data_IF_472912844493
#
_entry.id   IF_472912844493
#
_cell.length_a   1.000
_cell.length_b   1.000
_cell.length_c   1.000
_cell.angle_alpha   90.00
_cell.angle_beta   90.00
_cell.angle_gamma   90.00
#
_symmetry.space_group_name_H-M   'P 1'
#
loop_
_entity.id
_entity.type
_entity.pdbx_description
1 polymer ?
#
# COMPACT_ATOMS: atom_id res chain seq x y z
N UNK A 1 -4.03 -7.69 16.09
CA UNK A 1 -4.11 -8.76 16.88
C UNK A 1 -3.07 -8.81 18.28
N UNK A 2 -2.11 -7.62 18.60
CA UNK A 2 -1.49 -7.97 20.02
C UNK A 2 -2.45 -7.55 20.97
N UNK A 3 -3.75 -7.18 20.59
CA UNK A 3 -4.78 -6.41 21.62
C UNK A 3 -5.46 -7.65 22.61
N UNK A 4 -5.58 -9.11 21.60
CA UNK A 4 -5.73 -10.15 21.72
C UNK A 4 -5.05 -11.23 22.97
N UNK A 5 -3.99 -10.47 23.09
CA UNK A 5 -2.73 -11.38 24.19
C UNK A 5 -3.12 -11.77 25.50
N UNK A 6 -3.34 -12.83 25.90
CA UNK A 6 -3.67 -12.95 27.90
C UNK A 6 -2.72 -13.33 28.61
N UNK A 7 -1.44 -13.71 27.80
CA UNK A 7 0.20 -13.49 28.67
C UNK A 7 0.92 -12.58 27.91
N UNK A 8 2.00 -12.95 28.43
CA UNK A 8 3.58 -12.01 27.92
C UNK A 8 4.24 -12.75 26.80
N UNK A 9 3.95 -14.42 26.49
CA UNK A 9 4.33 -14.90 25.56
C UNK A 9 3.86 -15.03 24.15
N UNK A 10 2.33 -15.55 24.53
CA UNK A 10 1.54 -14.22 23.24
C UNK A 10 1.64 -13.34 22.73
N UNK A 11 1.85 -12.00 23.70
CA UNK A 11 2.07 -11.22 23.31
C UNK A 11 3.62 -10.49 22.46
N UNK A 12 4.38 -11.60 22.99
CA UNK A 12 6.53 -11.60 21.93
C UNK A 12 5.75 -11.92 20.73
N UNK A 13 5.08 -13.07 20.66
CA UNK A 13 4.68 -13.95 19.48
C UNK A 13 3.91 -13.08 18.68
N UNK A 14 3.02 -12.44 18.83
CA UNK A 14 1.99 -11.74 18.36
C UNK A 14 3.00 -10.16 17.76
N UNK A 15 3.92 -9.78 18.51
CA UNK A 15 4.36 -8.38 18.10
C UNK A 15 5.69 -9.03 17.25
N UNK A 16 6.08 -10.22 17.40
CA UNK A 16 6.65 -10.62 16.41
C UNK A 16 6.21 -10.96 15.12
N UNK A 17 4.84 -11.78 14.94
CA UNK A 17 4.05 -12.07 13.66
C UNK A 17 3.64 -10.42 13.32
N UNK A 18 3.82 -9.83 13.51
CA UNK A 18 2.84 -8.30 13.13
C UNK A 18 4.65 -7.78 12.95
N UNK A 19 5.61 -8.11 13.49
CA UNK A 19 7.02 -6.88 13.23
C UNK A 19 7.20 -7.90 11.23
N UNK A 20 6.66 -8.68 11.26
CA UNK A 20 7.08 -9.71 9.96
C UNK A 20 6.33 -8.82 8.63
N UNK A 21 5.19 -8.98 9.50
CA UNK A 21 3.88 -8.61 8.21
C UNK A 21 4.36 -6.90 7.93
N UNK A 22 5.11 -5.70 8.59
CA UNK A 22 5.10 -4.28 8.66
C UNK A 22 5.78 -4.35 7.39
N UNK A 23 6.98 -4.79 7.12
CA UNK A 23 7.35 -4.41 5.70
C UNK A 23 6.86 -4.71 4.27
N UNK A 24 6.26 -5.81 4.79
CA UNK A 24 5.39 -6.13 3.34
C UNK A 24 4.12 -4.98 3.25
N UNK A 25 3.30 -4.71 4.12
CA UNK A 25 2.33 -3.62 4.01
C UNK A 25 2.69 -2.61 3.34
N UNK A 26 3.83 -1.95 3.79
CA UNK A 26 4.78 -0.96 3.59
C UNK A 26 5.06 -0.92 2.57
N UNK A 27 5.51 -1.55 1.99
CA UNK A 27 6.77 -2.10 0.76
C UNK A 27 5.93 -2.12 -0.62
N UNK A 28 4.95 -3.47 -0.46
CA UNK A 28 3.96 -3.36 -1.70
C UNK A 28 2.95 -2.48 -2.22
N UNK A 29 2.17 -1.72 -1.40
CA UNK A 29 1.64 -0.52 -2.16
C UNK A 29 2.82 0.89 -2.49
N UNK A 30 4.10 1.13 -1.78
CA UNK A 30 4.81 1.98 -2.26
C UNK A 30 5.45 1.86 -4.04
N UNK A 31 5.92 0.03 -3.85
CA UNK A 31 6.31 -0.16 -4.95
C UNK A 31 5.06 0.07 -6.19
N UNK A 32 3.89 -0.35 -5.92
CA UNK A 32 2.58 -0.30 -7.05
C UNK A 32 2.71 1.31 -6.54
N UNK A 33 2.88 1.98 -6.12
CA UNK A 33 2.40 3.78 -6.21
C UNK A 33 3.65 4.28 -7.04
N UNK A 34 4.47 4.02 -7.17
CA UNK A 34 6.08 4.41 -8.26
C UNK A 34 5.85 3.69 -9.54
N UNK A 35 5.00 2.75 -9.80
CA UNK A 35 5.15 2.10 -10.99
C UNK A 35 4.07 2.89 -11.91
N UNK A 36 2.64 3.13 -10.99
CA UNK A 36 1.67 4.01 -11.98
C UNK A 36 2.21 5.63 -11.83
N UNK A 37 3.33 5.84 -11.02
CA UNK A 37 3.74 7.00 -11.48
C UNK A 37 5.18 7.57 -12.74
N UNK A 38 4.93 8.45 -13.28
CA UNK A 38 5.97 8.95 -14.14
C UNK A 38 6.89 9.49 -13.61
N UNK A 39 7.75 9.46 -14.14
CA UNK A 39 9.44 9.94 -13.65
C UNK A 39 9.46 11.24 -12.31
N UNK A 40 8.30 11.98 -13.16
CA UNK A 40 8.04 13.31 -12.02
C UNK A 40 7.44 13.03 -10.86
N UNK A 41 6.30 12.14 -11.04
CA UNK A 41 5.00 11.52 -9.92
C UNK A 41 6.01 10.91 -8.91
N UNK A 42 7.27 10.11 -9.19
CA UNK A 42 7.89 8.96 -7.99
C UNK A 42 8.04 10.07 -6.75
N UNK A 43 8.63 11.49 -6.97
CA UNK A 43 9.15 12.31 -5.68
C UNK A 43 7.54 12.24 -5.10
N UNK A 44 7.12 13.09 -5.70
CA UNK A 44 5.71 13.21 -5.17
C UNK A 44 5.25 12.26 -4.37
N UNK A 45 4.80 10.69 -4.90
CA UNK A 45 4.45 9.82 -4.35
C UNK A 45 5.20 9.41 -2.91
N UNK A 46 6.03 9.65 -3.08
CA UNK A 46 7.42 9.42 -1.40
C UNK A 46 7.25 10.64 -0.59
N UNK A 47 7.63 11.78 -1.24
CA UNK A 47 6.83 12.77 -0.15
C UNK A 47 5.79 12.79 0.01
N UNK A 48 4.25 12.30 -0.49
CA UNK A 48 3.18 11.78 0.11
C UNK A 48 2.87 11.21 1.18
N UNK A 49 3.94 9.69 1.36
CA UNK A 49 4.16 8.71 1.89
C UNK A 49 4.57 9.06 3.23
N UNK A 50 5.63 9.80 3.47
CA UNK A 50 6.46 10.11 4.41
C UNK A 50 5.45 11.22 5.37
N UNK A 51 4.63 11.76 4.30
CA UNK A 51 3.37 13.18 5.13
C UNK A 51 2.49 12.22 5.62
N UNK A 52 2.20 11.51 5.40
CA UNK A 52 1.15 10.71 6.08
C UNK A 52 1.68 9.69 7.24
N UNK A 53 2.94 9.11 6.70
CA UNK A 53 3.13 8.29 8.03
C UNK A 53 3.06 9.31 9.27
N UNK A 54 4.01 10.62 9.07
CA UNK A 54 4.66 11.28 10.00
C UNK A 54 2.80 12.47 10.94
N UNK A 55 1.88 12.42 9.53
CA UNK A 55 0.54 12.43 10.18
C UNK A 55 -0.06 11.28 10.79
N UNK A 56 0.16 10.16 10.94
CA UNK A 56 -0.48 8.66 11.61
C UNK A 56 0.52 8.38 12.84
N UNK A 57 1.75 9.14 12.57
CA UNK A 57 2.20 8.94 14.07
C UNK A 57 1.91 10.47 15.57
N UNK A 58 1.52 11.28 14.44
CA UNK A 58 1.26 12.27 15.31
C UNK A 58 -0.47 12.08 15.95
N UNK A 59 -0.79 11.65 15.08
CA UNK A 59 -2.32 10.91 15.46
C UNK A 59 -2.32 9.98 15.75
N UNK A 60 -1.35 9.18 16.18
CA UNK A 60 -1.11 7.77 17.03
C UNK A 60 -0.80 8.40 18.76
N UNK A 61 -0.02 9.67 18.78
CA UNK A 61 0.27 10.23 20.23
C UNK A 61 -1.14 10.80 20.64
N UNK A 62 -1.69 11.71 20.09
CA UNK A 62 -2.80 12.19 19.97
C UNK A 62 -3.91 11.01 20.85
N UNK A 63 -4.33 9.82 20.02
CA UNK A 63 -5.13 8.91 20.56
C UNK A 63 -4.44 9.11 21.82
N UNK A 64 -3.46 8.29 22.23
CA UNK A 64 -2.58 7.88 23.18
C UNK A 64 -2.84 8.92 24.11
N UNK A 65 -3.11 10.07 24.41
CA UNK A 65 -3.42 11.06 24.95
C UNK A 65 -5.11 10.77 25.94
N UNK A 66 -5.89 10.66 24.83
CA UNK A 66 -7.38 9.84 25.34
C UNK A 66 -7.21 8.64 25.78
N UNK A 67 -6.56 8.06 25.09
CA UNK A 67 -6.77 6.58 25.43
C UNK A 67 -5.23 5.48 26.37
N UNK A 68 -5.34 5.79 27.61
CA UNK A 68 -4.09 4.98 28.25
C UNK A 68 -4.66 3.94 28.55
N UNK A 69 -5.32 2.74 28.59
CA UNK A 69 -5.18 1.26 28.22
C UNK A 69 -4.47 1.00 27.31
N UNK A 70 -3.15 0.65 27.03
CA UNK A 70 -2.58 0.00 25.72
C UNK A 70 -3.60 -0.72 25.11
N UNK A 71 -4.10 -1.91 25.38
CA UNK A 71 -4.77 -3.01 24.68
C UNK A 71 -5.99 -1.81 23.95
N UNK A 72 -6.69 -0.55 24.51
CA UNK A 72 -7.84 -0.14 23.92
C UNK A 72 -6.81 1.30 22.72
N UNK A 73 -5.99 1.26 23.02
CA UNK A 73 -4.92 1.82 22.68
C UNK A 73 -4.53 0.90 20.81
N UNK A 74 -4.04 0.22 21.07
CA UNK A 74 -3.88 -1.08 20.46
C UNK A 74 -5.01 -0.92 19.39
N UNK A 75 -6.11 -1.40 19.93
CA UNK A 75 -7.15 -1.60 19.44
C UNK A 75 -8.11 -0.89 18.05
N UNK A 76 -8.03 0.58 18.62
CA UNK A 76 -8.57 2.24 17.83
C UNK A 76 -7.12 2.57 16.86
N UNK A 77 -5.85 2.41 17.08
CA UNK A 77 -4.66 2.20 16.36
C UNK A 77 -4.70 1.56 15.03
N UNK A 78 -4.95 -0.06 14.85
CA UNK A 78 -5.79 -0.84 14.23
C UNK A 78 -6.70 -0.80 13.04
N UNK A 79 -7.73 0.05 13.77
CA UNK A 79 -9.01 0.07 13.17
C UNK A 79 -8.89 0.73 12.05
N UNK A 80 -8.84 2.05 11.61
CA UNK A 80 -8.12 2.16 9.94
C UNK A 80 -7.53 1.14 8.76
N UNK A 81 -6.62 0.41 9.70
CA UNK A 81 -6.39 -0.63 8.73
C UNK A 81 -7.38 -1.81 8.18
N UNK A 82 -8.26 -1.97 8.27
CA UNK A 82 -9.55 -2.23 7.68
C UNK A 82 -9.99 -2.07 6.54
N UNK A 83 -9.65 -0.39 6.35
CA UNK A 83 -9.74 0.50 5.36
C UNK A 83 -8.95 -0.37 4.38
N UNK A 84 -7.78 -0.97 4.73
CA UNK A 84 -6.66 -1.50 3.28
C UNK A 84 -7.37 -2.76 3.17
N UNK A 85 -8.29 -3.56 3.36
CA UNK A 85 -8.80 -4.38 2.87
C UNK A 85 -9.63 -3.84 1.28
N UNK A 86 -10.30 -2.95 1.65
CA UNK A 86 -10.83 -2.01 0.30
C UNK A 86 -9.88 -1.56 -1.11
N UNK A 87 -8.37 -1.65 -0.25
CA UNK A 87 -7.52 -1.17 -1.12
C UNK A 87 -7.38 -1.98 -2.48
N UNK A 88 -7.20 -3.50 -1.75
CA UNK A 88 -7.45 -4.95 -2.54
C UNK A 88 -8.39 -4.52 -4.06
N UNK A 89 -9.62 -3.97 -3.76
CA UNK A 89 -10.77 -4.12 -4.81
C UNK A 89 -10.34 -2.42 -5.68
N UNK A 90 -10.22 -1.20 -5.56
CA UNK A 90 -9.83 -0.35 -5.91
C UNK A 90 -8.30 -0.19 -6.99
N UNK A 91 -7.06 -0.87 -6.33
CA UNK A 91 -5.91 -0.89 -7.03
C UNK A 91 -5.50 -1.39 -7.56
N UNK A 92 -5.75 -1.47 -9.27
CA UNK A 92 -4.99 -3.02 -9.95
C UNK A 92 -3.90 -3.39 -10.11
N UNK A 93 -3.56 -4.80 -9.78
CA UNK A 93 -2.41 -5.26 -9.93
C UNK A 93 -1.30 -4.21 -10.88
N UNK A 94 0.25 -4.78 -10.19
CA UNK A 94 1.52 -3.71 -10.92
C UNK A 94 1.10 -4.47 -12.35
N UNK A 95 1.41 -3.60 -13.57
CA UNK A 95 1.72 -4.01 -15.24
C UNK A 95 2.54 -4.80 -15.27
N UNK A 96 3.68 -4.58 -14.70
CA UNK A 96 5.22 -5.26 -14.32
C UNK A 96 4.99 -6.32 -13.70
N UNK A 97 4.55 -6.74 -13.06
CA UNK A 97 4.01 -7.99 -12.27
C UNK A 97 3.26 -9.10 -12.98
N UNK A 98 2.14 -8.30 -14.23
CA UNK A 98 1.45 -9.36 -15.08
C UNK A 98 2.42 -9.76 -15.71
N UNK A 99 3.17 -8.96 -16.61
CA UNK A 99 4.17 -9.02 -17.45
C UNK A 99 5.04 -10.15 -17.60
N UNK A 100 5.44 -10.10 -16.26
CA UNK A 100 6.81 -11.18 -15.93
C UNK A 100 6.04 -12.14 -15.76
N UNK A 101 4.70 -12.56 -15.15
CA UNK A 101 4.29 -13.47 -15.09
C UNK A 101 3.40 -14.02 -16.11
N UNK A 102 3.45 -13.66 -17.34
CA UNK A 102 2.49 -13.52 -19.05
C UNK A 102 1.50 -13.65 -18.87
N UNK A 103 0.67 -12.87 -17.93
CA UNK A 103 -0.72 -12.09 -18.17
C UNK A 103 -0.74 -11.03 -18.58
N UNK A 104 -0.19 -10.70 -19.96
CA UNK A 104 -0.36 -9.78 -20.91
C UNK A 104 -1.21 -8.60 -21.40
N UNK A 105 -2.70 -9.71 -21.52
CA UNK A 105 -4.15 -9.37 -21.97
C UNK A 105 -4.24 -8.37 -20.60
N UNK A 106 -4.05 -8.70 -19.42
CA UNK A 106 -4.14 -7.72 -17.96
C UNK A 106 -3.81 -6.71 -17.88
N UNK A 107 -2.34 -6.96 -18.14
CA UNK A 107 -1.30 -6.32 -18.02
C UNK A 107 -1.94 -5.01 -19.64
N UNK A 108 -2.14 -4.98 -20.60
CA UNK A 108 -2.77 -4.66 -21.45
C UNK A 108 -3.66 -3.43 -21.15
N UNK A 109 -4.84 -4.21 -20.26
CA UNK A 109 -6.53 -3.60 -20.00
C UNK A 109 -5.65 -2.24 -18.90
N UNK A 110 -5.10 -2.62 -17.95
CA UNK A 110 -4.44 -1.30 -16.73
C UNK A 110 -3.87 -0.69 -17.73
N UNK A 111 -2.78 -0.80 -18.38
CA UNK A 111 -2.27 0.13 -18.86
C UNK A 111 -2.99 1.57 -19.90
N UNK A 112 -3.82 0.92 -20.69
CA UNK A 112 -4.90 1.31 -21.71
C UNK A 112 -6.03 2.03 -20.19
N UNK A 113 -6.66 1.47 -19.35
CA UNK A 113 -7.16 2.42 -18.10
C UNK A 113 -6.76 3.34 -17.88
N UNK A 114 -5.10 3.55 -17.63
CA UNK A 114 -4.37 4.06 -16.53
C UNK A 114 -4.14 5.37 -17.72
N UNK A 115 -3.81 5.80 -19.17
CA UNK A 115 -3.75 6.01 -20.32
C UNK A 115 -5.01 6.90 -20.04
N UNK A 116 -6.13 6.50 -20.39
CA UNK A 116 -7.53 7.15 -20.48
C UNK A 116 -7.77 8.12 -18.83
N UNK A 117 -7.11 7.22 -17.84
CA UNK A 117 -7.11 8.26 -16.63
C UNK A 117 -6.05 9.44 -16.76
N UNK A 118 -5.12 9.28 -16.95
CA UNK A 118 -4.39 10.21 -17.96
C UNK A 118 -4.60 11.42 -18.72
N UNK A 119 -5.76 11.08 -19.76
CA UNK A 119 -5.86 11.72 -20.58
C UNK A 119 -5.42 11.61 -21.71
N UNK A 120 -4.95 10.10 -21.66
CA UNK A 120 -4.01 10.03 -23.20
C UNK A 120 -4.72 8.86 -23.92
N UNK A 121 -5.61 8.92 -25.07
CA UNK A 121 -6.73 8.74 -25.49
C UNK A 121 -6.06 7.74 -26.46
N UNK A 122 -5.01 8.33 -27.09
CA UNK A 122 -4.75 7.63 -28.52
C UNK A 122 -2.86 6.77 -28.23
N UNK A 123 -2.74 6.52 -27.29
CA UNK A 123 -1.71 6.13 -27.00
C UNK A 123 -1.12 4.53 -27.62
N UNK A 124 -0.26 4.40 -28.47
CA UNK A 124 -0.31 2.25 -28.58
C UNK A 124 0.09 1.89 -27.37
N UNK A 125 -0.77 1.34 -27.31
CA UNK A 125 -0.97 0.75 -25.83
C UNK A 125 0.33 -0.72 -25.84
N UNK A 126 0.54 -0.91 -27.28
CA UNK A 126 1.82 -1.80 -27.56
C UNK A 126 2.93 -1.62 -27.37
N UNK A 127 3.40 -0.17 -27.68
CA UNK A 127 4.76 0.34 -27.94
C UNK A 127 4.74 0.75 -26.40
N UNK A 128 3.89 0.96 -25.14
CA UNK A 128 3.79 0.96 -24.01
C UNK A 128 4.08 -0.44 -23.46
N UNK A 129 3.77 -1.32 -23.83
CA UNK A 129 3.77 -2.56 -23.14
C UNK A 129 5.12 -3.11 -23.09
N UNK A 130 6.10 -2.77 -24.36
CA UNK A 130 7.55 -2.98 -25.10
C UNK A 130 8.37 -2.08 -23.92
N UNK A 131 7.72 -1.01 -23.10
CA UNK A 131 8.33 -0.69 -21.97
C UNK A 131 8.92 -1.54 -20.75
N UNK A 132 7.08 -2.09 -20.36
CA UNK A 132 7.40 -3.23 -19.43
C UNK A 132 8.14 -4.57 -19.84
N UNK A 133 8.62 -4.75 -20.92
CA UNK A 133 9.45 -6.03 -21.19
C UNK A 133 10.60 -5.78 -21.13
N UNK A 134 11.33 -4.52 -21.19
CA UNK A 134 12.57 -3.95 -21.24
C UNK A 134 13.02 -3.29 -19.84
#
# INVERSE_FOLDING_TARGET
MNAFAWDTYSFIVLRFLTGLAFPALFQLPFILSMEFMGKSGRIFSIIMLDVFFGVAMVLLGVLAMFIRRWRQLIFFSNAPFIILFVYYFIVPESPRWLVSVGRYAEAKSIIKRLAKINGRNEVDVDELMIKYLN
#
